data_IF_471506776654
#
_entry.id   IF_471506776654
#
_cell.length_a   1.000
_cell.length_b   1.000
_cell.length_c   1.000
_cell.angle_alpha   90.00
_cell.angle_beta   90.00
_cell.angle_gamma   90.00
#
_symmetry.space_group_name_H-M   'P 1'
#
loop_
_entity.id
_entity.type
_entity.pdbx_description
1 polymer ?
#
# COMPACT_ATOMS: atom_id res chain seq x y z
N UNK A 1 -14.70 -32.73 4.09
CA UNK A 1 -13.70 -31.39 3.01
C UNK A 1 -14.27 -30.01 3.92
N UNK A 2 -13.07 -29.80 4.47
CA UNK A 2 -13.06 -28.31 5.74
C UNK A 2 -12.92 -27.60 3.77
N UNK A 3 -14.07 -26.57 4.18
CA UNK A 3 -14.59 -25.70 3.37
C UNK A 3 -13.28 -25.11 4.31
N UNK A 4 -12.66 -24.36 2.96
CA UNK A 4 -11.39 -23.62 3.98
C UNK A 4 -12.15 -21.96 3.64
N UNK A 5 -11.94 -21.60 5.11
CA UNK A 5 -13.08 -20.45 5.70
C UNK A 5 -12.73 -19.29 5.11
N UNK A 6 -12.77 -18.75 3.53
CA UNK A 6 -12.84 -17.88 3.19
C UNK A 6 -12.65 -16.74 3.25
N UNK A 7 -11.69 -16.10 4.89
CA UNK A 7 -11.87 -15.26 5.81
C UNK A 7 -12.04 -13.21 4.41
N UNK A 8 -13.25 -12.50 4.72
CA UNK A 8 -13.25 -11.43 3.50
C UNK A 8 -12.59 -10.02 4.13
N UNK A 9 -12.07 -9.78 3.15
CA UNK A 9 -10.72 -8.50 3.12
C UNK A 9 -11.51 -7.07 3.06
N UNK A 10 -11.50 -6.05 3.85
CA UNK A 10 -11.92 -5.08 4.19
C UNK A 10 -11.12 -4.07 3.84
N UNK A 11 -11.41 -3.19 2.61
CA UNK A 11 -10.43 -2.05 1.62
C UNK A 11 -10.95 -0.82 2.04
N UNK A 12 -10.73 0.09 3.09
CA UNK A 12 -11.42 1.34 3.24
C UNK A 12 -10.18 2.11 2.22
N UNK A 13 -11.10 2.91 1.02
CA UNK A 13 -9.87 3.48 0.28
C UNK A 13 -10.72 5.23 0.63
N UNK A 14 -9.94 5.46 1.92
CA UNK A 14 -9.31 7.18 2.12
C UNK A 14 -8.98 7.78 1.30
N UNK A 15 -8.94 9.16 0.78
CA UNK A 15 -8.71 9.92 0.09
C UNK A 15 -6.82 10.59 1.03
N UNK A 16 -6.83 10.90 2.22
CA UNK A 16 -5.49 11.09 3.19
C UNK A 16 -5.11 9.40 3.03
N UNK A 17 -5.93 8.29 3.71
CA UNK A 17 -5.26 7.13 4.27
C UNK A 17 -5.53 6.39 3.90
N UNK A 18 -5.37 4.93 3.55
CA UNK A 18 -6.39 4.11 2.76
C UNK A 18 -6.13 2.82 4.07
N UNK A 19 -7.10 2.34 4.52
CA UNK A 19 -6.90 1.44 5.44
C UNK A 19 -7.09 -0.50 5.29
N UNK A 20 -6.58 -1.36 5.42
CA UNK A 20 -7.19 -2.64 5.16
C UNK A 20 -6.73 -3.34 6.37
N UNK A 21 -7.42 -4.81 6.42
CA UNK A 21 -7.63 -5.95 6.73
C UNK A 21 -8.70 -6.74 7.12
N UNK A 22 -8.89 -7.94 7.69
CA UNK A 22 -9.85 -8.73 7.16
C UNK A 22 -10.85 -8.83 8.19
N UNK A 23 -11.81 -8.64 7.55
CA UNK A 23 -13.57 -8.53 8.46
C UNK A 23 -12.87 -9.53 9.70
N UNK A 24 -13.83 -9.06 10.30
CA UNK A 24 -13.80 -9.03 12.36
C UNK A 24 -13.33 -9.00 12.67
N UNK A 25 -12.01 -8.38 12.42
CA UNK A 25 -10.57 -7.78 12.85
C UNK A 25 -10.91 -6.29 13.67
N UNK A 26 -10.68 -6.12 15.30
CA UNK A 26 -11.03 -4.70 16.00
C UNK A 26 -10.56 -3.44 15.57
N UNK A 27 -9.50 -3.91 14.82
CA UNK A 27 -8.85 -2.51 13.87
C UNK A 27 -7.95 -2.97 12.35
N UNK A 28 -7.78 -2.32 11.83
CA UNK A 28 -7.15 -2.32 10.34
C UNK A 28 -5.63 -3.16 10.81
N UNK A 29 -5.29 -3.69 9.73
CA UNK A 29 -4.00 -4.25 9.88
C UNK A 29 -2.60 -3.73 9.24
N UNK A 30 -3.34 -2.73 8.16
CA UNK A 30 -2.57 -1.66 7.53
C UNK A 30 -3.45 -0.60 7.57
N UNK A 31 -2.51 0.49 7.28
CA UNK A 31 -2.99 1.80 7.50
C UNK A 31 -1.83 2.84 6.72
N UNK A 32 -1.66 2.91 5.54
CA UNK A 32 -1.07 3.92 5.01
C UNK A 32 -1.61 5.01 3.93
N UNK A 33 -0.63 6.01 3.22
CA UNK A 33 -1.48 7.37 2.35
C UNK A 33 -1.68 6.72 1.41
N UNK A 34 -2.78 6.97 1.14
CA UNK A 34 -3.24 6.56 -0.25
C UNK A 34 -2.64 7.78 -1.46
N UNK A 35 -1.43 8.02 -1.52
CA UNK A 35 -0.60 8.21 -2.81
C UNK A 35 0.47 7.09 -3.33
N UNK A 36 0.31 7.55 -4.76
CA UNK A 36 1.37 6.88 -5.76
C UNK A 36 2.52 7.21 -6.19
N UNK A 37 4.27 7.25 -5.63
CA UNK A 37 4.91 8.39 -6.73
C UNK A 37 5.14 7.82 -7.42
N UNK A 38 5.72 9.04 -8.59
CA UNK A 38 6.52 8.28 -9.97
C UNK A 38 7.97 8.80 -9.72
N UNK A 39 9.09 8.59 -10.29
CA UNK A 39 9.96 9.13 -10.69
C UNK A 39 10.10 9.97 -11.35
N UNK A 40 10.21 11.50 -11.52
CA UNK A 40 10.54 12.36 -12.40
C UNK A 40 11.66 12.25 -13.66
N UNK A 41 12.47 11.89 -13.66
CA UNK A 41 13.63 11.48 -14.02
C UNK A 41 14.54 9.96 -13.66
N UNK A 42 14.48 9.20 -15.18
CA UNK A 42 14.99 7.77 -15.14
C UNK A 42 16.32 7.55 -14.98
N UNK A 43 16.97 7.10 -13.65
CA UNK A 43 18.13 7.03 -13.70
C UNK A 43 19.07 7.69 -12.80
N UNK A 44 18.68 8.51 -11.94
CA UNK A 44 19.78 9.07 -11.05
C UNK A 44 19.72 8.33 -10.08
N UNK A 45 19.03 7.44 -8.78
CA UNK A 45 19.39 6.78 -7.57
C UNK A 45 20.23 5.55 -8.31
N UNK A 46 21.64 5.61 -7.92
CA UNK A 46 22.40 5.15 -8.23
C UNK A 46 22.04 3.61 -7.32
N UNK A 47 21.87 2.18 -7.66
CA UNK A 47 21.65 1.55 -6.33
C UNK A 47 19.97 1.04 -5.73
N UNK A 48 19.30 1.62 -6.25
CA UNK A 48 17.85 1.50 -6.05
C UNK A 48 17.74 0.65 -7.66
N UNK A 49 17.24 -0.36 -7.37
CA UNK A 49 16.69 -0.90 -8.84
C UNK A 49 15.53 0.50 -9.47
N UNK A 50 15.30 0.21 -10.97
CA UNK A 50 14.34 1.52 -11.63
C UNK A 50 13.28 0.90 -11.18
N UNK A 51 12.50 1.31 -10.51
CA UNK A 51 11.25 1.29 -9.75
C UNK A 51 10.28 2.46 -10.72
N UNK A 52 9.55 1.92 -11.39
CA UNK A 52 8.43 2.61 -11.77
C UNK A 52 7.31 3.37 -11.59
N UNK A 53 7.35 3.02 -10.17
CA UNK A 53 6.37 3.81 -9.28
C UNK A 53 7.00 3.35 -7.55
N UNK A 54 6.37 4.38 -6.75
CA UNK A 54 6.28 3.69 -5.02
C UNK A 54 4.88 4.25 -4.58
N UNK A 55 4.39 3.41 -3.54
CA UNK A 55 2.94 3.72 -2.84
C UNK A 55 3.30 3.77 -1.45
N UNK A 56 2.67 4.57 -0.91
CA UNK A 56 2.68 4.58 0.64
C UNK A 56 4.06 5.35 0.92
N UNK A 57 3.96 5.04 2.33
CA UNK A 57 5.00 5.29 2.78
C UNK A 57 6.57 5.35 2.57
N UNK A 58 6.49 4.54 1.15
CA UNK A 58 7.90 4.48 0.35
C UNK A 58 7.68 5.72 -0.62
N UNK A 59 6.36 6.03 -1.25
CA UNK A 59 6.09 7.04 -2.03
C UNK A 59 6.18 8.57 -1.25
N UNK A 60 6.02 8.11 -0.07
CA UNK A 60 5.70 10.05 0.92
C UNK A 60 7.09 10.29 0.75
N UNK A 61 8.29 9.34 1.65
CA UNK A 61 9.43 9.28 1.69
C UNK A 61 10.63 9.67 0.92
N UNK A 62 10.01 9.70 -0.74
CA UNK A 62 10.65 10.32 -1.39
C UNK A 62 10.15 11.33 -2.69
N UNK A 63 9.20 12.32 -1.86
CA UNK A 63 8.62 13.21 -2.09
C UNK A 63 9.77 14.24 -2.32
#
# INVERSE_FOLDING_TARGET
MADDEVQALVVDNGSGMCKAGFAGDDAPRAVFPSIVGRPRHQGVMVGMGQKDSYVGDEAQSKR
#
